data_IF_526124128687
#
_entry.id   IF_526124128687
#
_cell.length_a   1.000
_cell.length_b   1.000
_cell.length_c   1.000
_cell.angle_alpha   90.00
_cell.angle_beta   90.00
_cell.angle_gamma   90.00
#
_symmetry.space_group_name_H-M   'P 1'
#
loop_
_entity.id
_entity.type
_entity.pdbx_description
1 polymer ?
#
# COMPACT_ATOMS: atom_id res chain seq x y z
N UNK A 1 -3.52 -10.60 -14.35
CA UNK A 1 -3.85 -10.84 -15.73
C UNK A 1 -5.45 -10.33 -15.67
N UNK A 2 -6.03 -11.22 -14.70
CA UNK A 2 -7.65 -11.15 -14.76
C UNK A 2 -7.95 -9.46 -14.49
N UNK A 3 -7.68 -8.64 -13.66
CA UNK A 3 -8.23 -7.35 -13.56
C UNK A 3 -8.46 -6.62 -15.10
N UNK A 4 -7.46 -6.91 -16.19
CA UNK A 4 -7.47 -6.14 -17.33
C UNK A 4 -7.16 -4.85 -17.00
N UNK A 5 -6.53 -4.52 -15.32
CA UNK A 5 -6.00 -2.78 -15.52
C UNK A 5 -4.67 -2.70 -15.89
N UNK A 6 -3.41 -4.00 -15.79
CA UNK A 6 -2.51 -3.54 -16.17
C UNK A 6 -1.97 -3.79 -17.95
N UNK A 7 -1.41 -2.60 -18.09
CA UNK A 7 -0.34 -2.67 -19.37
C UNK A 7 0.63 -3.55 -19.55
N UNK A 8 1.58 -3.40 -17.52
CA UNK A 8 2.64 -4.22 -17.84
C UNK A 8 2.64 -4.74 -16.18
N UNK A 9 2.81 -5.76 -16.38
CA UNK A 9 3.28 -5.97 -14.52
C UNK A 9 4.83 -6.87 -14.23
N UNK A 10 5.41 -6.08 -13.50
CA UNK A 10 6.50 -6.12 -13.47
C UNK A 10 6.96 -6.87 -11.83
N UNK A 11 7.87 -7.95 -11.50
CA UNK A 11 8.36 -7.99 -10.34
C UNK A 11 9.48 -7.54 -10.10
N UNK A 12 9.75 -6.55 -9.01
CA UNK A 12 11.03 -6.13 -8.38
C UNK A 12 11.99 -6.92 -7.17
N UNK A 13 13.16 -7.51 -7.65
CA UNK A 13 13.29 -8.62 -6.19
C UNK A 13 14.78 -8.66 -6.72
N UNK A 14 15.42 -8.88 -5.68
CA UNK A 14 16.98 -9.35 -5.55
C UNK A 14 17.37 -11.20 -5.71
N UNK A 15 15.90 -11.69 -5.57
CA UNK A 15 16.19 -13.23 -4.93
C UNK A 15 16.02 -13.88 -6.73
N UNK A 16 16.90 -14.59 -6.74
CA UNK A 16 17.32 -15.39 -7.64
C UNK A 16 15.89 -16.01 -8.34
N UNK A 17 15.34 -16.77 -6.97
CA UNK A 17 14.36 -17.88 -7.13
C UNK A 17 13.36 -16.91 -7.53
N UNK A 18 13.00 -16.00 -6.99
CA UNK A 18 11.69 -14.43 -7.35
C UNK A 18 11.87 -14.72 -8.47
N UNK A 19 12.82 -14.60 -8.58
CA UNK A 19 12.94 -14.07 -10.51
C UNK A 19 12.77 -15.16 -11.88
N UNK A 20 13.15 -16.36 -11.11
CA UNK A 20 12.74 -17.56 -11.97
C UNK A 20 10.88 -17.82 -11.38
N UNK A 21 10.56 -17.81 -10.53
CA UNK A 21 8.89 -17.73 -10.29
C UNK A 21 8.24 -17.28 -11.56
N UNK A 22 8.83 -15.36 -11.01
CA UNK A 22 7.62 -14.46 -11.99
C UNK A 22 8.19 -14.68 -13.17
N UNK A 23 9.15 -15.00 -13.59
CA UNK A 23 9.06 -15.75 -15.04
C UNK A 23 8.24 -16.97 -15.93
N UNK A 24 7.86 -17.89 -14.87
CA UNK A 24 7.64 -19.21 -14.87
C UNK A 24 5.48 -18.61 -15.43
N UNK A 25 5.55 -17.67 -14.78
CA UNK A 25 4.57 -16.93 -14.24
C UNK A 25 3.57 -16.11 -15.09
N UNK A 26 4.76 -15.59 -16.75
CA UNK A 26 4.81 -14.62 -17.60
C UNK A 26 5.00 -13.19 -17.10
N UNK A 27 5.54 -12.78 -15.03
CA UNK A 27 5.77 -11.21 -15.31
C UNK A 27 7.26 -11.49 -15.59
N UNK A 28 6.80 -9.89 -15.68
CA UNK A 28 8.86 -9.81 -16.17
C UNK A 28 9.41 -8.83 -15.14
N UNK A 29 10.70 -9.75 -15.49
CA UNK A 29 11.55 -9.38 -13.93
C UNK A 29 13.31 -9.32 -14.94
N UNK A 30 13.30 -8.47 -15.17
CA UNK A 30 14.49 -7.82 -15.75
C UNK A 30 15.81 -7.66 -15.11
N UNK A 31 15.66 -6.99 -13.88
CA UNK A 31 16.51 -6.00 -13.19
C UNK A 31 16.33 -6.49 -11.89
N UNK A 32 17.62 -6.58 -11.22
CA UNK A 32 17.99 -7.10 -9.72
C UNK A 32 17.14 -5.84 -9.04
N UNK A 33 16.55 -5.65 -8.19
CA UNK A 33 16.04 -4.37 -6.73
C UNK A 33 18.09 -4.37 -6.17
N UNK A 34 18.40 -2.57 -6.01
CA UNK A 34 19.63 -2.74 -5.51
C UNK A 34 19.58 -3.32 -3.95
N UNK A 35 20.69 -3.56 -3.63
CA UNK A 35 20.61 -4.08 -2.10
C UNK A 35 20.02 -2.83 -1.15
N UNK A 36 20.41 -1.31 -1.08
CA UNK A 36 20.06 -0.79 -0.50
C UNK A 36 19.07 -0.31 -0.12
N UNK A 37 18.08 -1.23 -0.98
CA UNK A 37 16.51 -1.20 -0.94
C UNK A 37 15.67 -2.43 -0.82
N UNK A 38 16.92 -3.19 -0.43
CA UNK A 38 16.13 -4.95 0.23
C UNK A 38 16.19 -4.81 1.31
N UNK A 39 16.75 -3.43 2.35
CA UNK A 39 16.41 -4.17 3.65
C UNK A 39 15.57 -4.05 4.63
N UNK A 40 15.33 -4.86 6.05
CA UNK A 40 14.18 -4.36 6.66
C UNK A 40 13.72 -3.08 6.92
N UNK A 41 14.59 -2.00 7.31
CA UNK A 41 14.10 -0.51 7.13
C UNK A 41 14.13 0.00 5.77
N UNK A 42 14.09 -0.53 5.05
CA UNK A 42 14.15 0.23 3.81
C UNK A 42 12.53 0.70 2.93
N UNK A 43 12.37 1.90 3.24
CA UNK A 43 11.16 2.40 2.59
C UNK A 43 10.80 1.81 1.16
N UNK A 44 9.31 1.98 1.73
CA UNK A 44 8.62 1.05 0.16
C UNK A 44 8.56 1.58 -0.88
N UNK A 45 8.58 3.36 -0.64
CA UNK A 45 8.49 4.45 -1.68
C UNK A 45 9.69 4.31 -3.09
N UNK A 46 10.67 4.21 -2.48
CA UNK A 46 12.12 4.18 -3.32
C UNK A 46 12.38 2.64 -4.22
N UNK A 47 11.75 1.67 -3.52
CA UNK A 47 11.84 0.52 -4.39
C UNK A 47 10.81 0.38 -5.51
N UNK A 48 9.69 0.89 -5.14
CA UNK A 48 8.57 1.26 -6.31
C UNK A 48 8.86 1.97 -7.40
N UNK A 49 9.75 3.63 -6.86
CA UNK A 49 9.83 4.29 -7.98
C UNK A 49 11.17 3.84 -8.95
N UNK A 50 12.12 2.73 -8.17
CA UNK A 50 12.93 2.30 -8.86
C UNK A 50 12.35 1.44 -9.55
N UNK A 51 11.67 0.34 -9.51
CA UNK A 51 10.87 -0.22 -10.21
C UNK A 51 9.92 0.06 -11.20
N UNK A 52 9.50 1.84 -11.32
CA UNK A 52 9.11 2.30 -12.38
C UNK A 52 10.35 3.05 -13.44
N UNK A 53 11.09 3.61 -13.20
CA UNK A 53 12.41 3.91 -13.73
C UNK A 53 13.11 3.08 -14.84
N UNK A 54 13.05 1.84 -13.88
CA UNK A 54 13.59 0.71 -14.74
C UNK A 54 12.35 0.16 -15.77
N UNK A 55 10.85 0.15 -15.51
CA UNK A 55 10.12 -0.08 -16.29
C UNK A 55 10.03 0.65 -17.86
N UNK A 56 10.11 2.56 -17.26
CA UNK A 56 10.03 3.40 -18.51
C UNK A 56 11.04 3.32 -19.24
N UNK A 57 12.80 2.94 -18.37
CA UNK A 57 13.43 2.52 -19.76
C UNK A 57 13.35 1.51 -20.48
N UNK A 58 13.06 0.39 -19.87
CA UNK A 58 12.61 -0.33 -20.84
C UNK A 58 11.59 -0.69 -21.71
N UNK A 59 10.74 -0.17 -21.62
CA UNK A 59 9.47 -0.28 -22.51
C UNK A 59 9.65 0.87 -23.13
N UNK A 60 10.46 2.26 -23.22
CA UNK A 60 10.42 3.39 -23.50
C UNK A 60 8.89 4.34 -23.80
N UNK A 61 8.47 3.98 -22.13
CA UNK A 61 7.41 4.68 -22.42
C UNK A 61 6.84 5.10 -21.26
N UNK A 62 5.85 6.24 -20.67
CA UNK A 62 5.63 6.51 -19.30
C UNK A 62 4.36 5.70 -18.91
N UNK A 63 4.44 5.85 -17.59
CA UNK A 63 2.89 4.74 -16.76
C UNK A 63 2.23 5.90 -16.10
N UNK A 64 0.87 6.34 -16.15
CA UNK A 64 0.10 7.12 -15.83
C UNK A 64 0.12 6.72 -13.67
N UNK A 65 -0.41 5.15 -14.07
CA UNK A 65 -0.68 4.80 -12.73
C UNK A 65 -0.02 3.81 -12.45
N UNK A 66 0.54 3.45 -10.80
CA UNK A 66 1.47 2.47 -10.71
C UNK A 66 0.91 1.98 -9.69
N UNK A 67 0.61 0.47 -9.92
CA UNK A 67 -0.69 0.09 -8.54
C UNK A 67 1.03 -0.93 -7.96
N UNK A 68 1.37 -0.86 -6.69
CA UNK A 68 2.20 -2.17 -6.12
C UNK A 68 1.17 -2.78 -5.15
N UNK A 69 1.24 -3.95 -5.83
CA UNK A 69 0.55 -5.18 -5.32
C UNK A 69 1.45 -6.21 -4.20
N UNK A 70 0.78 -6.07 -2.64
CA UNK A 70 2.04 -6.75 -1.88
C UNK A 70 1.66 -8.24 -2.19
N UNK A 71 2.68 -9.07 -1.68
CA UNK A 71 2.40 -10.42 -2.28
C UNK A 71 2.31 -11.20 -0.67
N UNK A 72 2.23 -10.26 0.37
CA UNK A 72 2.06 -10.99 1.79
C UNK A 72 0.14 -11.17 1.84
N UNK A 73 -0.32 -10.33 0.95
CA UNK A 73 -1.80 -10.42 0.72
C UNK A 73 -2.21 -11.08 -0.48
N UNK A 74 -2.24 -12.64 0.07
CA UNK A 74 -2.77 -13.40 -1.08
C UNK A 74 -4.60 -13.70 -1.06
N UNK A 75 -5.17 -13.14 -0.21
CA UNK A 75 -6.44 -12.84 0.06
C UNK A 75 -7.58 -12.08 -1.08
N UNK A 76 -6.39 -10.62 -1.43
CA UNK A 76 -6.65 -9.90 -2.34
C UNK A 76 -7.91 -10.75 -3.28
N UNK A 77 -8.53 -9.95 -4.14
CA UNK A 77 -8.79 -10.22 -5.14
C UNK A 77 -9.23 -9.37 -6.04
N UNK A 78 -9.56 -9.22 -7.38
CA UNK A 78 -9.76 -8.66 -8.78
C UNK A 78 -10.38 -7.56 -8.53
N UNK A 79 -11.52 -7.60 -7.80
CA UNK A 79 -12.50 -6.16 -7.47
C UNK A 79 -11.88 -5.12 -6.20
N UNK A 80 -11.24 -5.82 -5.57
CA UNK A 80 -10.38 -4.82 -4.83
C UNK A 80 -9.45 -3.68 -5.53
N UNK A 81 -8.39 -4.78 -6.56
CA UNK A 81 -7.96 -4.00 -7.04
C UNK A 81 -8.67 -2.99 -8.34
N UNK A 82 -9.76 -3.61 -8.63
CA UNK A 82 -10.76 -2.34 -9.56
C UNK A 82 -11.46 -1.04 -8.72
N UNK A 83 -11.78 -1.56 -7.60
CA UNK A 83 -12.00 0.03 -6.88
C UNK A 83 -11.49 0.57 -6.39
N UNK A 84 -10.39 0.07 -5.79
CA UNK A 84 -9.01 0.84 -5.48
C UNK A 84 -9.29 2.24 -6.75
N UNK A 85 -8.78 1.15 -8.20
CA UNK A 85 -8.26 2.23 -9.03
C UNK A 85 -9.40 3.04 -9.68
N UNK A 86 -10.22 2.80 -9.47
CA UNK A 86 -11.67 3.66 -9.96
C UNK A 86 -11.84 4.83 -8.63
N UNK A 87 -12.02 4.59 -7.49
CA UNK A 87 -11.63 5.42 -6.83
C UNK A 87 -10.72 6.46 -6.67
N UNK A 88 -9.80 6.17 -7.17
CA UNK A 88 -8.42 6.86 -7.30
C UNK A 88 -8.87 8.12 -8.88
N UNK A 89 -8.84 7.42 -9.55
CA UNK A 89 -9.77 8.18 -11.08
C UNK A 89 -10.68 9.26 -10.58
N UNK A 90 -11.55 8.61 -10.15
CA UNK A 90 -13.12 9.27 -9.70
C UNK A 90 -12.65 10.67 -9.10
N UNK A 91 -12.09 10.50 -7.99
CA UNK A 91 -11.67 11.50 -7.20
C UNK A 91 -10.46 12.26 -7.10
N UNK A 92 -9.92 11.95 -8.64
CA UNK A 92 -8.74 12.99 -8.75
C UNK A 92 -7.48 12.50 -7.91
N UNK A 93 -7.28 11.77 -7.25
CA UNK A 93 -6.32 11.16 -6.05
C UNK A 93 -5.14 11.08 -6.28
N UNK A 94 -3.64 11.66 -5.95
CA UNK A 94 -2.71 11.79 -5.87
C UNK A 94 -1.98 10.10 -5.31
N UNK A 95 -2.76 10.03 -4.84
CA UNK A 95 -2.56 8.51 -4.08
C UNK A 95 -3.66 7.61 -3.62
N UNK A 96 -3.40 6.35 -3.38
CA UNK A 96 -4.26 5.68 -2.56
C UNK A 96 -3.81 4.44 -1.88
N UNK A 97 -4.31 3.97 -0.56
CA UNK A 97 -4.08 2.62 0.08
C UNK A 97 -5.73 2.07 0.57
N UNK A 98 -5.07 0.69 0.69
CA UNK A 98 -6.05 -0.26 0.71
C UNK A 98 -5.92 -0.18 2.65
N UNK A 99 -7.43 -0.27 3.12
CA UNK A 99 -7.54 -0.67 4.68
C UNK A 99 -8.19 -1.52 5.56
N UNK A 100 -8.65 -1.76 6.84
CA UNK A 100 -9.54 -2.31 7.31
C UNK A 100 -10.18 -1.45 8.46
N UNK A 101 -10.91 -2.36 8.84
CA UNK A 101 -11.67 -1.86 10.23
C UNK A 101 -10.92 -2.02 11.18
N UNK A 102 -10.14 -1.26 11.86
CA UNK A 102 -9.36 -1.89 13.21
C UNK A 102 -10.70 -2.40 14.53
N UNK A 103 -9.75 -3.39 14.71
CA UNK A 103 -10.38 -4.14 15.70
C UNK A 103 -10.13 -3.32 16.93
N UNK A 104 -9.02 -2.67 17.27
CA UNK A 104 -8.77 -1.51 18.24
C UNK A 104 -9.02 -0.70 17.98
N UNK A 105 -8.60 0.75 19.10
CA UNK A 105 -9.05 1.78 18.79
C UNK A 105 -8.42 2.75 19.72
N UNK A 106 -7.14 3.58 19.52
CA UNK A 106 -6.39 3.63 19.85
C UNK A 106 -6.96 5.64 21.14
N UNK A 107 -8.23 5.45 20.88
CA UNK A 107 -9.38 6.83 21.36
C UNK A 107 -10.00 5.72 22.73
N UNK A 108 -10.36 4.21 22.93
CA UNK A 108 -11.11 3.41 23.80
C UNK A 108 -10.28 2.52 24.25
N UNK A 109 -9.51 1.83 23.51
CA UNK A 109 -8.81 0.48 23.82
C UNK A 109 -7.60 0.54 23.95
N UNK A 110 -6.57 1.18 23.29
CA UNK A 110 -5.05 0.92 23.27
C UNK A 110 -4.45 2.17 24.16
N UNK A 111 -3.31 1.35 24.96
CA UNK A 111 -2.94 2.06 26.00
C UNK A 111 -1.56 2.19 25.57
N UNK A 112 -0.94 3.09 26.36
CA UNK A 112 0.50 3.31 26.34
C UNK A 112 1.08 3.55 27.45
N UNK A 113 2.75 3.12 27.70
CA UNK A 113 2.66 3.67 29.25
C UNK A 113 3.99 4.77 29.18
N UNK A 114 3.35 6.28 29.68
CA UNK A 114 4.28 7.39 29.44
C UNK A 114 4.32 7.65 31.30
N UNK A 115 6.03 7.90 31.51
CA UNK A 115 6.62 7.89 32.81
C UNK A 115 5.75 7.20 33.61
N UNK A 116 6.00 5.53 33.49
CA UNK A 116 5.29 4.95 34.31
C UNK A 116 3.91 4.69 34.75
N UNK A 117 3.18 5.59 34.42
CA UNK A 117 1.47 6.01 34.31
C UNK A 117 0.66 4.83 32.77
N UNK A 118 -0.14 4.58 33.18
CA UNK A 118 -0.63 3.36 31.83
C UNK A 118 -1.61 4.70 31.74
N UNK A 119 -1.51 5.25 30.18
CA UNK A 119 -2.52 5.93 29.91
C UNK A 119 -3.31 5.63 28.70
N UNK A 120 -3.98 5.99 27.95
CA UNK A 120 -4.61 5.08 26.79
C UNK A 120 -4.27 6.49 25.44
N UNK A 121 -3.67 5.65 24.18
CA UNK A 121 -2.70 6.35 23.30
C UNK A 121 -2.94 7.17 22.85
N UNK A 122 -4.67 7.73 22.28
CA UNK A 122 -5.04 8.92 22.29
C UNK A 122 -6.18 9.80 23.39
N UNK A 123 -6.25 10.83 23.14
CA UNK A 123 -7.20 11.18 24.15
C UNK A 123 -8.26 12.29 23.21
N UNK A 124 -9.08 12.37 24.01
CA UNK A 124 -10.22 13.26 22.82
C UNK A 124 -10.59 14.60 24.11
N UNK A 125 -10.97 15.31 23.37
CA UNK A 125 -11.54 16.87 24.93
C UNK A 125 -12.31 16.33 25.35
N UNK A 126 -13.84 15.13 24.63
CA UNK A 126 -14.67 14.37 24.83
C UNK A 126 -14.25 12.91 25.27
N UNK A 127 -14.31 12.96 25.80
CA UNK A 127 -13.79 11.04 26.03
C UNK A 127 -15.27 10.10 25.75
N UNK A 128 -15.03 9.41 24.42
CA UNK A 128 -16.02 8.07 24.57
C UNK A 128 -16.14 7.66 25.63
N UNK A 129 -17.32 7.08 25.53
CA UNK A 129 -17.78 5.97 26.69
C UNK A 129 -18.00 4.97 26.20
N UNK A 130 -18.17 4.24 25.05
CA UNK A 130 -17.93 3.32 23.95
C UNK A 130 -16.94 3.17 23.07
N UNK A 131 -17.03 2.38 22.11
CA UNK A 131 -16.61 1.84 20.97
C UNK A 131 -17.34 2.88 19.80
N UNK A 132 -18.71 2.82 20.09
CA UNK A 132 -19.10 3.20 19.05
C UNK A 132 -19.19 4.86 19.18
N UNK A 133 -18.95 5.45 20.05
CA UNK A 133 -18.76 6.78 20.37
C UNK A 133 -17.16 7.40 19.77
N UNK A 134 -16.58 6.51 19.42
CA UNK A 134 -15.14 6.77 19.43
C UNK A 134 -15.26 7.08 17.71
N UNK A 135 -14.32 8.02 17.19
CA UNK A 135 -13.99 7.80 16.20
C UNK A 135 -13.29 6.93 15.44
N UNK A 136 -13.67 6.71 14.37
CA UNK A 136 -13.25 5.34 13.31
C UNK A 136 -11.74 5.52 13.04
N UNK A 137 -11.80 4.04 13.18
CA UNK A 137 -9.48 3.83 12.88
C UNK A 137 -9.78 2.74 11.94
N UNK A 138 -8.72 2.99 11.64
CA UNK A 138 -8.82 1.84 10.58
C UNK A 138 -6.85 1.41 10.47
N UNK A 139 -6.74 -0.58 10.18
CA UNK A 139 -5.49 -1.06 10.44
C UNK A 139 -5.19 -0.72 8.73
N UNK A 140 -3.80 -0.47 8.24
CA UNK A 140 -3.49 -0.44 6.58
C UNK A 140 -3.19 -1.88 6.74
N UNK A 141 -3.93 -2.34 5.61
CA UNK A 141 -3.66 -3.73 5.49
C UNK A 141 -2.76 -4.32 4.34
N UNK A 142 -1.92 -3.10 3.89
CA UNK A 142 -0.71 -2.85 2.84
C UNK A 142 -1.06 -3.48 1.37
N UNK A 143 -2.39 -3.93 1.50
CA UNK A 143 -2.48 -4.62 -0.10
C UNK A 143 -2.54 -4.29 -1.27
N UNK A 144 -3.23 -2.86 -1.25
CA UNK A 144 -2.80 -2.73 -2.67
C UNK A 144 -2.10 -1.15 -2.16
N UNK A 145 -1.69 -0.52 -2.96
CA UNK A 145 -1.12 0.90 -3.06
C UNK A 145 -1.19 1.42 -4.72
N UNK A 146 -1.91 3.00 -4.76
CA UNK A 146 -1.95 3.17 -5.75
C UNK A 146 -1.45 4.72 -5.96
N UNK A 147 -0.53 4.76 -7.07
CA UNK A 147 0.13 6.28 -7.10
C UNK A 147 0.18 6.46 -8.64
N UNK A 148 -0.57 7.96 -9.11
CA UNK A 148 -0.18 8.81 -9.99
C UNK A 148 1.35 8.95 -10.70
N UNK A 149 1.89 8.80 -11.69
CA UNK A 149 2.95 8.99 -11.73
C UNK A 149 4.08 9.97 -11.16
N UNK A 150 3.37 11.44 -11.49
CA UNK A 150 3.57 12.35 -11.54
C UNK A 150 3.95 13.00 -9.85
N UNK A 151 2.91 12.27 -8.90
CA UNK A 151 3.26 12.23 -7.38
C UNK A 151 3.99 11.52 -7.02
N UNK A 152 3.98 10.45 -7.78
CA UNK A 152 5.43 8.92 -7.15
C UNK A 152 6.78 9.47 -7.81
N UNK A 153 7.10 10.22 -8.57
CA UNK A 153 8.40 10.90 -8.44
C UNK A 153 8.89 11.69 -8.08
N UNK A 154 7.77 12.66 -7.59
CA UNK A 154 8.28 13.79 -7.03
C UNK A 154 8.46 13.30 -5.21
N UNK A 155 7.44 12.72 -4.50
CA UNK A 155 7.15 12.70 -3.64
C UNK A 155 7.83 11.00 -2.71
N UNK A 156 8.23 11.10 -1.84
CA UNK A 156 8.98 9.90 -0.80
C UNK A 156 7.97 9.49 0.25
N UNK A 157 6.80 10.41 0.28
CA UNK A 157 6.19 10.40 1.70
C UNK A 157 4.86 9.51 1.12
N UNK A 158 4.32 8.45 1.49
CA UNK A 158 2.87 8.22 1.82
C UNK A 158 1.91 9.03 2.16
N UNK A 159 1.74 9.96 3.32
CA UNK A 159 0.85 11.17 3.74
C UNK A 159 1.21 12.12 3.59
N UNK A 160 1.55 12.22 1.88
CA UNK A 160 1.30 14.00 1.58
C UNK A 160 0.28 13.99 0.48
N UNK A 161 0.20 14.90 0.03
CA UNK A 161 -1.09 15.41 -1.65
C UNK A 161 -2.32 14.38 -0.95
N UNK A 162 -2.91 14.83 -2.30
CA UNK A 162 -4.35 14.10 -1.54
C UNK A 162 -4.57 12.56 -1.70
N UNK A 163 -4.19 12.39 -0.68
CA UNK A 163 -4.77 10.15 0.11
C UNK A 163 -5.82 9.87 0.22
N UNK A 164 -6.14 9.03 -0.53
CA UNK A 164 -7.47 8.24 -0.44
C UNK A 164 -7.38 7.32 -0.14
N UNK A 165 -8.08 6.12 0.25
CA UNK A 165 -8.53 5.28 1.03
C UNK A 165 -9.60 3.80 0.29
N UNK A 166 -9.19 2.82 -0.16
CA UNK A 166 -10.36 1.51 -0.20
C UNK A 166 -10.43 0.91 1.11
N UNK A 167 -11.56 0.35 1.29
CA UNK A 167 -11.45 -0.44 2.50
C UNK A 167 -12.41 -1.81 2.06
N UNK A 168 -11.08 -2.43 2.31
CA UNK A 168 -11.35 -4.22 2.54
C UNK A 168 -11.51 -4.42 3.62
N UNK A 169 -12.89 -5.61 3.17
CA UNK A 169 -12.94 -6.65 3.88
C UNK A 169 -11.91 -7.49 5.05
N UNK A 170 -12.62 -7.48 6.57
CA UNK A 170 -11.41 -7.93 7.49
C UNK A 170 -11.42 -9.79 6.72
N UNK A 171 -12.17 -10.08 6.18
CA UNK A 171 -11.63 -11.89 5.95
C UNK A 171 -10.83 -11.59 4.84
N UNK A 172 -10.43 -10.56 3.72
CA UNK A 172 -9.44 -10.58 3.01
C UNK A 172 -8.37 -9.72 3.59
N UNK A 173 -8.31 -8.91 4.91
CA UNK A 173 -6.79 -8.21 5.33
C UNK A 173 -6.58 -8.86 5.86
N UNK A 174 -6.43 -10.13 6.31
CA UNK A 174 -5.30 -10.88 7.04
C UNK A 174 -3.82 -11.01 6.29
N UNK A 175 -2.63 -10.41 6.82
CA UNK A 175 -1.15 -10.80 5.87
C UNK A 175 -0.75 -11.70 6.59
#
# INVERSE_FOLDING_TARGET
>A
MESNLFDKIVVSTDSEEIKKIAKKYGAKCWFSRPAELCKDDSAKIPAIQHALRESEKKFNCKFDQIIDLDVTSPLRNVQDIRKAYNILLKDGLDNLITVTRSGRNPYFNMIEIKNGKVELSKKLKNAPTSRQQSPQVYDMNASIYIWSRDFLIKEDSLFSGKLGFYEMPEDRSID
#
